data_IF_324137786547
#
_entry.id   IF_324137786547
#
_cell.length_a   1.000
_cell.length_b   1.000
_cell.length_c   1.000
_cell.angle_alpha   90.00
_cell.angle_beta   90.00
_cell.angle_gamma   90.00
#
_symmetry.space_group_name_H-M   'P 1'
#
loop_
_entity.id
_entity.type
_entity.pdbx_description
1 polymer ?
#
# COMPACT_ATOMS: atom_id res chain seq x y z
N UNK A 1 11.15 5.76 7.79
CA UNK A 1 11.75 5.97 6.45
C UNK A 1 10.77 6.90 6.16
N UNK A 2 10.91 7.24 4.99
CA UNK A 2 9.97 7.66 3.45
C UNK A 2 10.15 9.49 4.03
N UNK A 3 10.62 9.65 4.57
CA UNK A 3 10.37 11.49 5.32
C UNK A 3 9.10 11.86 4.32
N UNK A 4 9.20 11.78 3.08
CA UNK A 4 8.47 12.79 2.40
C UNK A 4 7.33 12.81 1.86
N UNK A 5 6.59 11.42 2.76
CA UNK A 5 5.29 11.14 2.01
C UNK A 5 4.42 12.20 3.68
N UNK A 6 3.41 12.63 3.25
CA UNK A 6 2.62 13.23 4.81
C UNK A 6 2.43 11.72 5.57
N UNK A 7 2.01 10.73 4.88
CA UNK A 7 1.95 9.34 5.81
C UNK A 7 2.78 8.14 5.76
N UNK A 8 3.98 7.88 6.58
CA UNK A 8 4.43 6.98 6.72
C UNK A 8 4.64 5.82 7.63
N UNK A 9 4.85 4.08 7.87
CA UNK A 9 5.12 3.60 8.64
C UNK A 9 5.61 2.28 8.08
N UNK A 10 6.61 1.95 9.26
CA UNK A 10 6.99 0.53 8.88
C UNK A 10 6.41 -0.86 9.54
N UNK A 11 5.54 -1.31 9.40
CA UNK A 11 4.82 -2.44 10.37
C UNK A 11 5.64 -3.92 10.55
N UNK A 12 5.57 -4.60 11.56
CA UNK A 12 6.19 -5.78 11.31
C UNK A 12 5.22 -6.85 12.02
N UNK A 13 5.50 -7.90 11.74
CA UNK A 13 4.92 -9.21 12.77
C UNK A 13 5.96 -10.64 11.97
N UNK A 14 6.42 -10.80 13.35
CA UNK A 14 7.72 -11.97 12.92
C UNK A 14 8.63 -11.34 12.39
N UNK A 15 8.88 -11.58 11.39
CA UNK A 15 9.91 -11.35 10.26
C UNK A 15 9.38 -10.95 8.95
N UNK A 16 8.20 -10.70 9.23
CA UNK A 16 6.95 -10.23 7.58
C UNK A 16 7.03 -8.58 8.11
N UNK A 17 7.49 -8.04 6.98
CA UNK A 17 7.98 -6.52 7.11
C UNK A 17 7.03 -5.83 6.12
N UNK A 18 6.36 -4.70 6.59
CA UNK A 18 5.22 -4.13 5.08
C UNK A 18 5.46 -2.53 5.56
N UNK A 19 6.46 -1.92 4.67
CA UNK A 19 6.75 -0.21 4.40
C UNK A 19 4.83 0.27 4.16
N UNK A 20 4.07 1.18 4.75
CA UNK A 20 3.25 1.70 4.01
C UNK A 20 3.20 3.34 3.78
N UNK A 21 2.76 3.84 2.99
CA UNK A 21 3.16 5.56 2.80
C UNK A 21 1.65 5.46 2.37
N UNK A 22 1.26 6.60 2.69
CA UNK A 22 -0.24 7.58 2.27
C UNK A 22 0.49 9.13 1.94
N UNK A 23 -0.07 9.42 0.79
CA UNK A 23 0.16 10.51 0.26
C UNK A 23 -1.05 11.17 -0.61
N UNK A 24 -1.64 12.69 -0.26
CA UNK A 24 -2.48 13.03 -0.99
C UNK A 24 -1.91 14.37 -2.28
N UNK A 25 -2.72 14.83 -2.92
CA UNK A 25 -2.36 15.82 -3.95
C UNK A 25 -2.62 17.25 -3.61
N UNK A 26 -1.47 17.86 -3.24
CA UNK A 26 -1.82 19.50 -3.32
C UNK A 26 -3.10 20.41 -3.45
N UNK A 27 -3.77 19.53 -4.34
CA UNK A 27 -4.64 19.98 -5.15
C UNK A 27 -5.85 19.30 -5.84
N UNK A 28 -6.94 19.60 -5.48
CA UNK A 28 -8.71 19.09 -5.87
C UNK A 28 -8.43 18.70 -7.44
N UNK A 29 -8.88 17.80 -7.96
CA UNK A 29 -9.46 17.09 -8.97
C UNK A 29 -10.96 17.52 -9.53
N UNK A 30 -11.38 18.09 -10.94
CA UNK A 30 -12.66 18.50 -10.83
C UNK A 30 -13.38 16.90 -11.40
N UNK A 31 -13.82 16.23 -10.14
CA UNK A 31 -14.15 14.75 -10.79
C UNK A 31 -15.07 14.33 -9.48
N UNK A 32 -16.12 13.89 -10.18
CA UNK A 32 -17.06 13.13 -9.31
C UNK A 32 -17.17 12.07 -8.53
N UNK A 33 -16.20 11.57 -7.52
CA UNK A 33 -15.69 10.40 -7.00
C UNK A 33 -14.37 10.39 -6.32
N UNK A 34 -14.36 9.89 -5.26
CA UNK A 34 -13.12 9.66 -4.03
C UNK A 34 -11.73 9.52 -5.51
N UNK A 35 -10.97 10.12 -5.58
CA UNK A 35 -9.76 9.65 -6.44
C UNK A 35 -8.49 8.86 -5.26
N UNK A 36 -8.86 7.58 -4.91
CA UNK A 36 -8.08 6.94 -3.79
C UNK A 36 -7.80 5.86 -5.04
N UNK A 37 -6.23 5.64 -4.88
CA UNK A 37 -5.35 4.77 -5.62
C UNK A 37 -4.82 3.56 -4.21
N UNK A 38 -4.55 2.49 -4.61
CA UNK A 38 -3.93 1.84 -3.35
C UNK A 38 -3.55 0.90 -4.26
N UNK A 39 -1.93 0.64 -3.72
CA UNK A 39 -1.34 0.05 -4.45
C UNK A 39 -0.30 -1.41 -3.45
N UNK A 40 -0.42 -2.45 -3.54
CA UNK A 40 0.18 -3.57 -3.07
C UNK A 40 1.43 -4.30 -3.76
N UNK A 41 2.34 -4.15 -3.53
CA UNK A 41 3.74 -4.26 -4.12
C UNK A 41 4.18 -5.65 -3.22
N UNK A 42 4.53 -6.68 -3.85
CA UNK A 42 5.75 -7.97 -2.81
C UNK A 42 6.65 -8.46 -4.09
N UNK A 43 7.48 -7.45 -3.82
CA UNK A 43 8.64 -8.14 -4.57
C UNK A 43 9.39 -9.16 -3.98
N UNK A 44 10.21 -10.30 -5.26
CA UNK A 44 10.62 -10.92 -4.86
C UNK A 44 11.54 -11.61 -3.92
N UNK A 45 12.47 -10.56 -3.89
CA UNK A 45 13.18 -9.72 -2.23
C UNK A 45 12.72 -10.25 -0.80
N UNK A 46 11.55 -9.91 -1.03
CA UNK A 46 10.99 -9.87 0.20
C UNK A 46 11.19 -11.77 0.77
N UNK A 47 10.50 -12.32 -0.01
CA UNK A 47 10.58 -13.85 0.26
C UNK A 47 12.41 -14.60 -0.53
N UNK A 48 13.79 -13.81 -0.41
CA UNK A 48 14.23 -14.02 -1.06
C UNK A 48 15.02 -14.67 -2.09
N UNK A 49 14.10 -14.21 -3.33
CA UNK A 49 14.33 -14.90 -4.36
C UNK A 49 14.87 -13.70 -5.40
N UNK A 50 15.33 -14.19 -6.59
CA UNK A 50 15.12 -13.05 -8.02
C UNK A 50 14.26 -13.52 -8.61
N UNK A 51 13.94 -12.63 -9.36
CA UNK A 51 12.90 -12.45 -10.26
C UNK A 51 12.79 -13.20 -11.18
N UNK A 52 12.05 -14.24 -11.76
CA UNK A 52 12.04 -15.09 -12.84
C UNK A 52 12.00 -14.07 -14.09
N UNK A 53 11.90 -14.55 -15.57
CA UNK A 53 12.14 -14.25 -16.88
C UNK A 53 13.08 -13.70 -16.96
N UNK A 54 13.23 -13.19 -18.36
CA UNK A 54 14.50 -12.53 -19.02
C UNK A 54 14.80 -11.13 -18.44
N UNK A 55 13.92 -10.40 -17.88
CA UNK A 55 14.00 -9.21 -17.18
C UNK A 55 14.44 -8.77 -15.91
N UNK A 56 14.31 -10.09 -15.53
CA UNK A 56 14.60 -10.16 -13.60
C UNK A 56 14.32 -9.08 -12.98
N UNK A 57 13.36 -8.33 -13.04
CA UNK A 57 12.45 -7.67 -12.46
C UNK A 57 11.14 -7.95 -12.37
N UNK A 58 10.82 -7.62 -11.14
CA UNK A 58 8.98 -7.33 -10.72
C UNK A 58 7.94 -6.87 -12.21
N UNK A 59 7.27 -7.35 -12.54
CA UNK A 59 6.37 -6.54 -13.86
C UNK A 59 4.57 -6.38 -13.29
N UNK A 60 4.00 -6.26 -13.95
CA UNK A 60 2.55 -6.09 -13.29
C UNK A 60 2.58 -6.95 -12.20
N UNK A 61 1.30 -5.83 -11.49
CA UNK A 61 0.64 -6.74 -10.11
C UNK A 61 -0.24 -8.17 -10.66
N UNK A 62 0.32 -8.81 -9.85
CA UNK A 62 -0.54 -10.30 -10.17
C UNK A 62 -1.44 -10.33 -9.02
N UNK A 63 -2.11 -11.58 -9.42
CA UNK A 63 -3.76 -11.31 -8.59
C UNK A 63 -4.07 -11.16 -6.88
N UNK A 64 -2.66 -11.97 -6.74
CA UNK A 64 -2.97 -11.53 -4.96
C UNK A 64 -2.59 -10.34 -4.61
N UNK A 65 -1.72 -9.52 -5.24
CA UNK A 65 -1.14 -8.41 -5.18
C UNK A 65 -2.96 -7.59 -5.44
N UNK A 66 -3.28 -7.86 -6.64
CA UNK A 66 -4.69 -7.03 -6.79
C UNK A 66 -5.58 -7.02 -6.14
N UNK A 67 -5.51 -8.50 -5.38
CA UNK A 67 -7.29 -8.60 -4.42
C UNK A 67 -6.23 -8.00 -3.32
N UNK A 68 -5.06 -7.97 -2.60
CA UNK A 68 -5.04 -7.18 -1.65
C UNK A 68 -4.92 -6.10 -1.25
N UNK A 69 -4.42 -4.72 -2.47
CA UNK A 69 -5.33 -3.72 -2.65
C UNK A 69 -6.40 -3.35 -2.77
N UNK A 70 -7.40 -4.30 -3.59
CA UNK A 70 -8.77 -4.46 -3.05
C UNK A 70 -9.47 -4.61 -1.49
N UNK A 71 -8.71 -5.72 -1.19
CA UNK A 71 -9.07 -5.40 0.68
C UNK A 71 -8.70 -4.45 1.50
N UNK A 72 -7.77 -4.17 1.48
CA UNK A 72 -7.28 -2.38 1.98
C UNK A 72 -8.20 -1.45 1.28
N UNK A 73 -8.36 -1.08 -0.35
CA UNK A 73 -9.15 -0.07 -0.53
C UNK A 73 -10.59 0.35 -0.20
N UNK A 74 -11.42 -0.90 0.01
CA UNK A 74 -12.64 -1.57 0.13
C UNK A 74 -13.18 -0.79 1.47
N UNK A 75 -12.45 -0.80 3.00
CA UNK A 75 -12.66 -0.74 4.08
C UNK A 75 -12.18 1.32 4.31
N UNK A 76 -11.39 1.49 3.42
CA UNK A 76 -10.82 3.04 3.90
C UNK A 76 -12.06 3.84 2.79
N UNK A 77 -12.10 3.66 1.81
CA UNK A 77 -13.30 4.44 0.87
C UNK A 77 -13.79 5.02 1.66
N UNK A 78 -14.56 4.24 2.59
CA UNK A 78 -16.49 5.12 3.10
C UNK A 78 -15.87 5.70 4.23
N UNK A 79 -14.58 5.71 4.33
CA UNK A 79 -13.93 6.96 5.54
C UNK A 79 -13.55 7.98 5.60
N UNK A 80 -13.39 8.02 4.48
CA UNK A 80 -13.33 9.65 3.81
C UNK A 80 -14.13 10.40 3.54
N UNK A 81 -14.04 12.08 4.03
CA UNK A 81 -15.19 12.79 3.83
C UNK A 81 -15.39 12.79 2.73
N UNK A 82 -17.06 13.43 2.58
CA UNK A 82 -18.02 13.26 1.62
C UNK A 82 -16.93 14.80 0.65
N UNK A 83 -17.01 14.34 -0.69
CA UNK A 83 -16.68 15.77 -1.40
C UNK A 83 -14.92 15.36 -1.28
N UNK A 84 -14.37 14.59 -0.90
CA UNK A 84 -12.45 14.36 -1.28
C UNK A 84 -12.15 14.32 -2.11
N UNK A 85 -11.90 15.27 -3.44
CA UNK A 85 -11.33 15.46 -4.49
C UNK A 85 -9.81 15.30 -4.68
N UNK A 86 -9.20 15.13 -3.59
CA UNK A 86 -7.62 15.49 -3.88
C UNK A 86 -6.94 13.85 -4.07
N UNK A 87 -6.39 13.73 -4.94
CA UNK A 87 -6.15 12.32 -5.54
C UNK A 87 -4.81 12.17 -4.54
N UNK A 88 -5.49 10.48 -3.47
CA UNK A 88 -4.54 10.26 -2.67
C UNK A 88 -4.41 8.71 -3.29
N UNK A 89 -2.70 8.08 -2.48
CA UNK A 89 -2.56 7.26 -2.87
C UNK A 89 -2.10 6.44 -1.48
N UNK A 90 -2.26 5.04 -1.47
CA UNK A 90 -1.25 4.07 -0.24
C UNK A 90 -0.50 3.17 -1.53
N UNK A 91 0.56 3.30 -0.84
CA UNK A 91 1.74 2.32 -1.29
C UNK A 91 1.34 1.01 0.04
N UNK A 92 1.49 0.20 -0.17
CA UNK A 92 2.02 -1.27 0.60
C UNK A 92 3.40 -1.88 0.05
N UNK A 93 4.26 -1.54 0.62
CA UNK A 93 5.39 -2.27 0.17
C UNK A 93 5.83 -3.47 1.00
N UNK A 94 6.10 -4.97 0.75
CA UNK A 94 6.35 -5.85 1.28
C UNK A 94 7.96 -5.58 1.43
N UNK A 95 8.34 -6.09 2.42
CA UNK A 95 10.08 -5.22 2.56
C UNK A 95 10.56 -7.18 2.94
N UNK A 96 10.12 -7.70 4.05
CA UNK A 96 10.49 -9.15 3.80
C UNK A 96 9.10 -9.77 4.34
N UNK A 97 9.30 -11.25 4.27
CA UNK A 97 8.06 -12.23 4.41
C UNK A 97 8.69 -13.43 4.83
N UNK A 98 7.95 -13.85 5.95
CA UNK A 98 8.71 -15.17 6.75
C UNK A 98 7.56 -16.33 6.86
N UNK A 99 6.84 -16.30 5.85
CA UNK A 99 5.89 -17.57 5.49
C UNK A 99 4.95 -17.63 6.55
N UNK A 100 5.12 -17.25 7.12
CA UNK A 100 4.59 -17.77 8.83
C UNK A 100 3.38 -16.53 8.69
N UNK A 101 3.51 -15.29 8.67
CA UNK A 101 2.59 -14.25 9.05
C UNK A 101 2.22 -13.99 7.72
N UNK A 102 0.89 -13.41 7.36
CA UNK A 102 0.39 -13.01 5.92
C UNK A 102 0.82 -11.54 5.55
N UNK A 103 1.24 -11.35 5.07
CA UNK A 103 1.61 -9.67 4.90
C UNK A 103 0.25 -8.45 4.48
N UNK A 104 -1.08 -9.61 3.85
CA UNK A 104 -1.83 -8.71 4.13
C UNK A 104 -2.78 -8.30 4.98
N UNK A 105 -2.51 -8.83 5.77
CA UNK A 105 -3.21 -8.64 7.38
C UNK A 105 -2.55 -6.87 7.59
N UNK A 106 -1.19 -7.38 7.03
CA UNK A 106 0.34 -5.81 7.61
C UNK A 106 -0.35 -4.80 6.93
N UNK A 107 -0.98 -4.66 5.68
CA UNK A 107 -1.07 -3.71 4.78
C UNK A 107 -2.31 -3.62 5.08
N UNK A 108 -3.40 -3.94 5.74
CA UNK A 108 -4.23 -3.41 5.89
C UNK A 108 -4.17 -2.72 6.91
N UNK A 109 -3.29 -2.94 7.73
CA UNK A 109 -3.72 -2.32 9.13
C UNK A 109 -2.54 -0.89 8.82
N UNK A 110 -1.50 -1.30 8.36
CA UNK A 110 -0.64 -0.11 8.08
C UNK A 110 -1.02 0.99 7.28
N UNK A 111 -2.18 0.86 6.53
CA UNK A 111 -2.83 1.39 5.47
C UNK A 111 -3.81 2.33 6.25
N UNK A 112 -4.46 2.00 7.32
CA UNK A 112 -5.23 2.21 8.60
C UNK A 112 -4.17 3.52 8.82
N UNK A 113 -2.97 2.88 9.62
CA UNK A 113 -2.19 3.93 10.25
C UNK A 113 -1.60 4.89 9.46
N UNK A 114 -1.25 5.04 8.11
CA UNK A 114 -0.22 5.84 7.54
C UNK A 114 -1.47 6.78 7.04
N UNK A 115 -2.77 6.61 6.68
CA UNK A 115 -3.23 7.94 7.08
C UNK A 115 -3.98 8.76 8.08
N UNK A 116 -3.78 8.07 9.09
CA UNK A 116 -3.91 8.44 10.68
C UNK A 116 -2.77 9.66 10.53
N UNK A 117 -1.60 9.19 10.12
CA UNK A 117 -0.11 9.56 10.95
C UNK A 117 0.00 11.18 9.35
N UNK A 118 -1.14 10.78 8.32
CA UNK A 118 -0.83 12.07 7.10
C UNK A 118 -1.61 13.43 7.53
N UNK A 119 -0.81 14.19 7.38
CA UNK A 119 -2.20 15.58 7.73
C UNK A 119 -2.83 15.82 6.95
#
# INVERSE_FOLDING_TARGET
>A
MARQASGALTIRQGDTVVLVTAQAANSARDIPFLPLTVEYRENMYAGGKIPGGFFKREGRPNEKETLTARLTDRPLRPLFPEGWAFETQVIALVLSADRKHNPDVLAVTGASFALSLSD
#
